data_IF_000998283317
#
_entry.id   IF_000998283317
#
_cell.length_a   1.000
_cell.length_b   1.000
_cell.length_c   1.000
_cell.angle_alpha   90.00
_cell.angle_beta   90.00
_cell.angle_gamma   90.00
#
_symmetry.space_group_name_H-M   'P 1'
#
loop_
_entity.id
_entity.type
_entity.pdbx_description
1 polymer ?
#
# COMPACT_ATOMS: atom_id res chain seq x y z
N UNK A 1 7.99 -49.41 59.00
CA UNK A 1 8.25 -48.73 58.45
C UNK A 1 7.64 -48.35 57.55
N UNK A 2 7.50 -46.64 56.87
CA UNK A 2 6.91 -45.81 56.45
C UNK A 2 7.56 -45.58 54.93
N UNK A 3 7.24 -45.74 53.76
CA UNK A 3 7.58 -44.66 52.48
C UNK A 3 8.51 -44.53 52.04
N UNK A 4 8.60 -44.51 50.74
CA UNK A 4 8.75 -43.71 50.01
C UNK A 4 8.93 -43.98 48.59
N UNK A 5 7.66 -44.56 47.68
CA UNK A 5 6.89 -43.31 47.10
C UNK A 5 7.98 -43.03 45.29
N UNK A 6 7.99 -43.60 44.39
CA UNK A 6 8.69 -43.24 43.19
C UNK A 6 7.84 -41.98 42.74
N UNK A 7 9.15 -41.22 42.30
CA UNK A 7 9.10 -40.15 41.74
C UNK A 7 8.72 -40.76 40.21
N UNK A 8 7.88 -40.73 39.46
CA UNK A 8 7.39 -41.31 38.18
C UNK A 8 7.70 -39.20 37.15
N UNK A 9 8.97 -39.49 36.59
CA UNK A 9 9.05 -37.69 35.79
C UNK A 9 8.24 -38.22 34.68
N UNK A 10 6.88 -37.51 34.64
CA UNK A 10 5.87 -37.96 33.53
C UNK A 10 6.99 -37.79 32.50
N UNK A 11 6.21 -38.42 31.21
CA UNK A 11 6.99 -37.83 29.61
C UNK A 11 5.38 -37.23 29.35
N UNK A 12 5.38 -35.68 29.56
CA UNK A 12 4.22 -35.11 28.97
C UNK A 12 4.41 -35.02 27.98
N UNK A 13 3.29 -35.56 26.74
CA UNK A 13 3.70 -35.26 25.43
C UNK A 13 3.86 -34.18 25.20
N UNK A 14 4.49 -33.78 24.33
CA UNK A 14 5.05 -32.47 23.38
C UNK A 14 3.54 -33.49 22.17
N UNK A 15 2.69 -32.10 22.48
CA UNK A 15 1.75 -33.07 21.44
C UNK A 15 2.47 -31.42 20.05
N UNK A 16 1.99 -32.45 18.93
CA UNK A 16 2.25 -32.16 17.57
C UNK A 16 1.47 -30.47 17.31
N UNK A 17 1.42 -29.55 17.66
CA UNK A 17 1.60 -28.15 17.00
C UNK A 17 1.83 -28.71 15.74
N UNK A 18 0.76 -29.52 14.83
CA UNK A 18 0.66 -29.47 13.22
C UNK A 18 -0.09 -28.00 13.70
N UNK A 19 0.86 -26.98 12.63
CA UNK A 19 0.34 -25.92 11.82
C UNK A 19 -0.49 -26.09 10.76
N UNK A 20 -1.80 -26.93 11.47
CA UNK A 20 -2.61 -27.36 10.11
C UNK A 20 -3.67 -25.76 10.26
N UNK A 21 -3.26 -24.73 9.01
CA UNK A 21 -3.78 -24.25 8.53
C UNK A 21 -4.91 -24.67 8.10
N UNK A 22 -6.40 -24.83 8.27
CA UNK A 22 -8.02 -25.37 8.62
C UNK A 22 -7.71 -26.34 9.61
N UNK A 23 -9.08 -26.09 10.41
CA UNK A 23 -10.12 -25.30 10.38
C UNK A 23 -10.75 -25.32 12.45
N UNK A 24 -11.99 -24.34 12.46
CA UNK A 24 -13.00 -23.81 12.19
C UNK A 24 -13.37 -22.63 12.88
N UNK A 25 -14.13 -21.91 12.60
CA UNK A 25 -14.96 -20.99 13.10
C UNK A 25 -15.61 -20.04 12.69
N UNK A 26 -17.35 -20.96 12.16
CA UNK A 26 -18.14 -20.65 11.24
C UNK A 26 -18.88 -18.81 11.37
N UNK A 27 -18.27 -17.96 10.23
CA UNK A 27 -19.59 -17.44 10.06
C UNK A 27 -19.68 -17.84 8.35
N UNK A 28 -20.71 -17.69 8.10
CA UNK A 28 -21.11 -18.45 6.77
C UNK A 28 -21.18 -16.93 5.66
N UNK A 29 -20.02 -16.31 5.62
CA UNK A 29 -19.33 -15.30 4.17
C UNK A 29 -19.34 -16.93 3.38
N UNK A 30 -19.92 -16.58 2.26
CA UNK A 30 -19.53 -17.72 1.42
C UNK A 30 -18.79 -17.09 0.49
N UNK A 31 -17.16 -17.14 0.65
CA UNK A 31 -16.37 -16.36 0.05
C UNK A 31 -16.21 -16.83 -1.81
N UNK A 32 -17.45 -16.44 -2.53
CA UNK A 32 -17.41 -16.34 -3.85
C UNK A 32 -16.18 -15.99 -4.21
N UNK A 33 -14.94 -17.18 -4.49
CA UNK A 33 -14.58 -16.60 -6.06
C UNK A 33 -15.15 -15.99 -6.97
N UNK A 34 -14.91 -14.74 -6.61
CA UNK A 34 -15.15 -13.82 -8.00
C UNK A 34 -13.63 -14.44 -8.53
N UNK A 35 -13.59 -15.29 -9.66
CA UNK A 35 -12.44 -15.27 -10.36
C UNK A 35 -13.26 -13.98 -11.50
N UNK A 36 -11.99 -13.06 -10.49
CA UNK A 36 -12.69 -11.63 -11.22
C UNK A 36 -11.70 -11.43 -12.62
N UNK A 37 -13.21 -11.86 -13.56
CA UNK A 37 -13.24 -11.24 -15.07
C UNK A 37 -11.84 -10.61 -14.89
N UNK A 38 -10.74 -11.40 -16.25
CA UNK A 38 -9.36 -10.63 -16.28
C UNK A 38 -9.71 -9.16 -16.56
N UNK A 39 -9.22 -8.18 -15.40
CA UNK A 39 -9.74 -7.12 -15.60
C UNK A 39 -8.91 -6.79 -17.19
N UNK A 40 -9.87 -6.12 -18.06
CA UNK A 40 -9.67 -5.76 -19.27
C UNK A 40 -8.10 -4.90 -19.25
N UNK A 41 -6.96 -5.41 -20.03
CA UNK A 41 -5.92 -4.79 -19.65
C UNK A 41 -5.96 -3.30 -20.35
N UNK A 42 -5.87 -2.37 -19.15
CA UNK A 42 -6.00 -1.05 -19.12
C UNK A 42 -5.13 -0.58 -19.96
N UNK A 43 -5.57 -0.10 -21.43
CA UNK A 43 -4.66 0.52 -22.40
C UNK A 43 -3.58 1.51 -22.27
N UNK A 44 -3.89 2.44 -21.30
CA UNK A 44 -3.19 3.14 -20.52
C UNK A 44 -1.92 2.75 -19.84
N UNK A 45 -0.94 3.65 -20.61
CA UNK A 45 0.70 3.38 -20.46
C UNK A 45 0.87 2.77 -18.98
N UNK A 46 1.89 2.45 -18.72
CA UNK A 46 2.69 2.24 -17.20
C UNK A 46 3.18 2.93 -16.97
N UNK A 47 2.80 3.92 -15.78
CA UNK A 47 4.10 4.81 -15.32
C UNK A 47 4.20 4.64 -13.69
N UNK A 48 4.46 4.18 -13.34
CA UNK A 48 5.10 4.00 -11.83
C UNK A 48 5.33 5.15 -11.28
N UNK A 49 5.31 5.68 -10.00
CA UNK A 49 5.47 6.54 -9.28
C UNK A 49 6.31 6.09 -8.21
N UNK A 50 6.86 7.45 -7.38
CA UNK A 50 7.62 7.00 -6.78
C UNK A 50 7.40 7.53 -5.00
N UNK A 51 7.90 6.71 -4.04
CA UNK A 51 7.70 7.28 -2.79
C UNK A 51 8.97 7.52 -2.55
N UNK A 52 8.78 8.74 -1.62
CA UNK A 52 10.24 9.32 -0.26
C UNK A 52 10.22 7.59 0.59
N UNK A 53 11.46 7.70 1.00
CA UNK A 53 11.89 7.04 2.08
C UNK A 53 11.50 7.28 3.55
N UNK A 54 10.92 6.24 4.24
CA UNK A 54 10.32 7.47 5.75
C UNK A 54 9.19 6.35 6.14
N UNK A 55 8.96 6.50 7.40
CA UNK A 55 7.53 6.36 8.28
C UNK A 55 6.57 6.69 7.45
N UNK A 56 5.71 5.62 7.23
CA UNK A 56 4.48 5.86 6.78
C UNK A 56 3.44 7.01 7.10
N UNK A 57 3.39 7.63 8.25
CA UNK A 57 3.19 8.58 8.77
C UNK A 57 3.87 10.07 7.82
N UNK A 58 4.95 10.00 7.55
CA UNK A 58 5.58 10.82 6.61
C UNK A 58 5.82 10.97 5.31
N UNK A 59 5.33 9.46 4.60
CA UNK A 59 5.42 9.26 2.93
C UNK A 59 4.88 10.13 2.37
N UNK A 60 5.55 10.67 0.90
CA UNK A 60 5.10 11.05 0.25
C UNK A 60 5.36 10.93 -1.30
N UNK A 61 4.43 10.90 -1.92
CA UNK A 61 4.56 10.26 -3.48
C UNK A 61 4.24 11.06 -4.78
N UNK A 62 4.76 10.74 -5.73
CA UNK A 62 5.77 11.25 -7.15
C UNK A 62 5.06 10.60 -8.30
N UNK A 63 3.81 10.92 -8.63
CA UNK A 63 3.24 10.25 -9.72
C UNK A 63 4.27 10.73 -11.14
N UNK A 64 4.58 9.73 -11.82
CA UNK A 64 5.29 9.53 -12.99
C UNK A 64 4.81 9.70 -14.51
N UNK A 65 3.66 10.34 -14.31
CA UNK A 65 2.81 10.28 -15.87
C UNK A 65 3.50 11.70 -16.58
N UNK A 66 3.44 11.65 -17.67
CA UNK A 66 4.06 12.56 -18.48
C UNK A 66 3.59 13.65 -17.74
N UNK A 67 4.39 15.02 -17.69
CA UNK A 67 3.30 16.57 -18.00
C UNK A 67 2.83 16.85 -18.83
N UNK A 68 1.31 17.37 -19.18
CA UNK A 68 1.02 17.64 -19.75
C UNK A 68 0.90 19.07 -20.19
N UNK A 69 1.03 19.60 -21.26
CA UNK A 69 1.23 20.68 -22.01
C UNK A 69 0.37 21.20 -22.33
N UNK A 70 0.25 22.44 -22.45
CA UNK A 70 -0.99 23.07 -23.27
C UNK A 70 -0.44 24.26 -24.37
N UNK A 71 0.26 24.11 -25.16
CA UNK A 71 0.90 24.76 -26.00
C UNK A 71 0.06 25.62 -27.12
N UNK A 72 -1.01 26.64 -26.40
CA UNK A 72 -1.68 27.56 -27.45
C UNK A 72 -1.36 29.01 -27.00
N UNK A 73 -1.36 29.69 -27.98
CA UNK A 73 -1.34 31.37 -27.46
C UNK A 73 -2.34 31.39 -27.72
N UNK A 74 -3.40 32.07 -26.98
CA UNK A 74 -4.56 33.15 -27.14
C UNK A 74 -4.46 34.24 -27.90
N UNK A 75 -3.58 35.04 -27.79
CA UNK A 75 -3.39 36.43 -28.55
C UNK A 75 -2.77 36.24 -29.39
N UNK A 76 -1.92 35.21 -29.49
CA UNK A 76 -1.36 35.25 -30.91
C UNK A 76 -3.09 34.45 -31.62
N UNK A 77 -3.65 33.93 -31.64
CA UNK A 77 -4.99 33.29 -32.03
C UNK A 77 -5.67 34.87 -31.92
N UNK A 78 -5.94 35.49 -31.21
CA UNK A 78 -6.47 36.88 -31.31
C UNK A 78 -5.90 37.96 -32.42
N UNK A 79 -4.72 38.01 -31.88
CA UNK A 79 -3.76 39.50 -33.01
C UNK A 79 -3.83 38.76 -34.89
N UNK A 80 -4.03 37.55 -35.26
CA UNK A 80 -4.03 36.71 -36.13
C UNK A 80 -4.79 37.28 -37.24
N UNK A 81 -4.40 37.84 -38.52
CA UNK A 81 -4.63 38.18 -39.64
C UNK A 81 -4.72 37.22 -40.65
N UNK A 82 -4.04 35.76 -40.59
CA UNK A 82 -4.20 34.47 -40.95
C UNK A 82 -5.41 33.42 -40.79
N UNK A 83 -6.44 33.57 -42.22
CA UNK A 83 -6.92 32.37 -41.53
C UNK A 83 -6.14 30.77 -41.63
N UNK A 84 -5.23 30.52 -42.38
CA UNK A 84 -4.78 29.18 -42.33
C UNK A 84 -4.64 29.13 -40.81
N UNK A 85 -4.00 29.91 -40.24
CA UNK A 85 -2.97 29.84 -39.21
C UNK A 85 -4.43 29.33 -38.07
N UNK A 86 -5.34 30.21 -37.93
CA UNK A 86 -6.31 30.51 -37.21
C UNK A 86 -7.45 28.81 -37.58
N UNK A 87 -7.54 28.47 -38.62
CA UNK A 87 -7.71 27.07 -38.84
C UNK A 87 -6.83 25.74 -38.53
N UNK A 88 -5.54 25.84 -38.15
CA UNK A 88 -4.28 25.30 -37.62
C UNK A 88 -4.71 25.12 -36.34
N UNK A 89 -4.82 26.16 -35.74
CA UNK A 89 -5.12 26.20 -34.19
C UNK A 89 -6.36 25.35 -33.85
N UNK A 90 -7.72 25.59 -34.76
CA UNK A 90 -8.85 25.11 -34.35
C UNK A 90 -8.58 23.88 -34.38
N UNK A 91 -7.80 23.11 -34.76
CA UNK A 91 -8.06 21.85 -35.19
C UNK A 91 -6.78 20.91 -34.07
N UNK A 92 -6.04 22.04 -33.65
CA UNK A 92 -4.92 21.52 -32.83
C UNK A 92 -5.87 21.40 -31.84
N UNK A 93 -6.53 22.37 -31.50
CA UNK A 93 -7.43 22.53 -30.25
C UNK A 93 -8.72 21.54 -30.23
N UNK A 94 -9.44 20.90 -31.10
CA UNK A 94 -10.28 19.89 -31.04
C UNK A 94 -9.67 18.72 -30.65
N UNK A 95 -8.66 18.49 -30.45
CA UNK A 95 -7.82 17.24 -29.96
C UNK A 95 -7.07 17.76 -28.80
N UNK A 96 -7.46 18.90 -28.12
CA UNK A 96 -6.66 19.09 -26.80
C UNK A 96 -7.27 18.38 -25.93
N UNK A 97 -8.76 18.49 -25.92
CA UNK A 97 -9.55 17.44 -24.17
C UNK A 97 -9.04 16.17 -24.31
N UNK A 98 -8.63 15.58 -25.51
CA UNK A 98 -8.70 13.96 -25.42
C UNK A 98 -7.51 13.85 -25.01
N UNK A 99 -6.48 14.83 -25.31
CA UNK A 99 -4.86 15.15 -24.56
C UNK A 99 -5.09 14.98 -22.90
N UNK A 100 -5.85 16.02 -22.59
CA UNK A 100 -6.16 16.13 -21.08
C UNK A 100 -6.71 15.13 -20.18
N UNK A 101 -7.47 14.20 -21.08
CA UNK A 101 -8.20 13.44 -20.51
C UNK A 101 -7.37 12.07 -20.54
N UNK A 102 -6.97 11.74 -21.50
CA UNK A 102 -6.07 10.45 -21.24
C UNK A 102 -4.48 11.06 -20.47
N UNK A 103 -4.66 11.90 -20.00
CA UNK A 103 -3.27 12.80 -18.66
C UNK A 103 -4.40 12.44 -17.33
N UNK A 104 -5.23 12.89 -17.46
CA UNK A 104 -5.95 12.35 -16.22
C UNK A 104 -6.20 10.94 -16.12
N UNK A 105 -6.56 10.69 -16.90
CA UNK A 105 -6.17 9.45 -17.03
C UNK A 105 -5.24 8.51 -17.02
N UNK A 106 -4.05 8.85 -17.10
CA UNK A 106 -2.94 8.61 -16.07
C UNK A 106 -2.96 8.55 -15.42
N UNK A 107 -3.01 9.65 -14.40
CA UNK A 107 -2.61 10.11 -13.45
C UNK A 107 -3.23 9.32 -12.28
N UNK A 108 -4.33 8.94 -12.17
CA UNK A 108 -5.87 8.30 -11.50
C UNK A 108 -5.70 6.61 -11.64
N UNK A 109 -4.87 6.30 -13.03
CA UNK A 109 -5.16 4.53 -13.03
C UNK A 109 -3.26 4.02 -12.98
N UNK A 110 -2.35 5.04 -12.95
CA UNK A 110 -1.20 4.53 -12.42
C UNK A 110 -1.65 4.66 -10.88
N UNK A 111 -1.93 5.52 -10.28
CA UNK A 111 -2.15 6.02 -9.11
C UNK A 111 -2.96 4.79 -8.01
N UNK A 112 -3.68 4.30 -8.79
CA UNK A 112 -4.40 2.77 -8.45
C UNK A 112 -3.84 1.41 -8.37
N UNK A 113 -2.65 1.57 -9.88
CA UNK A 113 -2.17 0.58 -9.97
C UNK A 113 -1.07 0.42 -9.18
N UNK A 114 -0.40 1.68 -8.53
CA UNK A 114 0.50 1.45 -7.64
C UNK A 114 0.17 0.90 -6.12
N UNK A 115 -1.18 1.58 -5.83
CA UNK A 115 -1.90 0.78 -4.69
C UNK A 115 -2.32 -0.55 -4.46
N UNK A 116 -2.86 -0.78 -5.51
CA UNK A 116 -2.79 -2.42 -5.49
C UNK A 116 -1.10 -3.21 -5.35
N UNK A 117 -0.55 -2.11 -6.11
CA UNK A 117 1.12 -3.07 -6.05
C UNK A 117 1.44 -3.45 -4.41
N UNK A 118 1.21 -1.84 -3.87
CA UNK A 118 1.68 -1.97 -2.26
C UNK A 118 0.40 -2.83 -1.22
N UNK A 119 -0.39 -3.15 -1.94
CA UNK A 119 -1.55 -4.12 -1.60
C UNK A 119 -1.13 -5.47 -1.53
N UNK A 120 -0.77 -5.89 -2.65
CA UNK A 120 -0.30 -7.17 -3.03
C UNK A 120 1.43 -7.37 -1.78
N UNK A 121 2.04 -6.61 -2.24
CA UNK A 121 3.69 -6.65 -1.54
C UNK A 121 3.02 -6.86 -0.01
N UNK A 122 2.53 -5.90 0.73
CA UNK A 122 1.88 -5.64 2.01
C UNK A 122 1.36 -6.96 2.66
N UNK A 123 0.66 -7.79 1.92
CA UNK A 123 0.03 -8.95 2.03
C UNK A 123 1.08 -10.30 1.50
N UNK A 124 2.37 -10.45 0.71
CA UNK A 124 2.97 -11.25 0.82
C UNK A 124 4.06 -11.31 1.84
N UNK A 125 4.57 -9.83 2.21
CA UNK A 125 5.48 -9.56 3.16
C UNK A 125 4.72 -10.09 4.83
N UNK A 126 3.46 -9.94 5.20
CA UNK A 126 2.95 -10.66 6.39
C UNK A 126 2.79 -12.10 6.05
N UNK A 127 2.69 -12.73 4.81
CA UNK A 127 2.88 -14.03 4.90
C UNK A 127 4.32 -14.92 5.10
N UNK A 128 5.35 -13.94 4.61
CA UNK A 128 7.24 -14.58 4.60
C UNK A 128 6.69 -14.51 6.05
N UNK A 129 6.85 -13.29 7.02
CA UNK A 129 6.73 -12.71 8.08
C UNK A 129 6.43 -14.22 9.08
N UNK A 130 5.07 -14.81 8.64
CA UNK A 130 4.67 -15.53 9.48
C UNK A 130 5.50 -17.07 9.00
N UNK A 131 5.67 -17.22 8.14
CA UNK A 131 6.70 -18.84 7.21
C UNK A 131 7.78 -18.49 8.02
N UNK A 132 8.91 -17.14 8.25
CA UNK A 132 9.83 -17.55 8.78
C UNK A 132 9.69 -17.26 10.30
N UNK A 133 8.57 -16.80 11.02
CA UNK A 133 8.68 -16.88 12.29
C UNK A 133 8.05 -18.81 13.41
N UNK A 134 7.63 -18.95 11.79
CA UNK A 134 6.98 -20.68 12.03
C UNK A 134 8.11 -21.29 12.30
N UNK A 135 9.00 -21.21 11.09
CA UNK A 135 10.34 -21.99 10.91
C UNK A 135 11.10 -22.08 12.18
N UNK A 136 11.51 -20.29 12.32
CA UNK A 136 12.12 -20.44 13.80
C UNK A 136 11.70 -21.12 14.87
N UNK A 137 10.49 -20.93 15.07
CA UNK A 137 10.05 -21.71 15.84
C UNK A 137 9.88 -22.95 16.15
N UNK A 138 9.58 -23.65 14.96
CA UNK A 138 9.89 -24.96 14.76
C UNK A 138 11.76 -26.23 14.97
N UNK A 139 11.98 -24.92 14.45
CA UNK A 139 13.87 -24.90 14.77
C UNK A 139 14.09 -24.82 16.16
N UNK A 140 13.42 -23.91 16.94
CA UNK A 140 14.02 -24.29 18.45
C UNK A 140 13.52 -25.14 19.26
N UNK A 141 12.11 -25.77 18.74
CA UNK A 141 11.53 -26.86 19.20
C UNK A 141 12.60 -28.31 18.77
N UNK A 142 12.76 -28.35 17.44
CA UNK A 142 13.64 -29.48 17.38
C UNK A 142 15.37 -29.10 18.37
N UNK A 143 15.55 -28.05 18.41
CA UNK A 143 16.77 -27.91 19.26
C UNK A 143 16.86 -28.17 21.12
N UNK A 144 15.68 -27.50 20.96
CA UNK A 144 15.23 -27.85 22.52
C UNK A 144 14.85 -29.75 22.64
N UNK A 145 14.06 -30.45 21.69
CA UNK A 145 14.18 -31.56 21.86
C UNK A 145 15.32 -32.82 21.79
N UNK A 146 16.35 -32.30 20.80
CA UNK A 146 17.74 -32.72 20.77
C UNK A 146 18.31 -32.53 21.68
N UNK A 147 17.65 -31.73 22.78
CA UNK A 147 18.79 -31.50 24.19
C UNK A 147 18.00 -32.03 25.39
N UNK A 148 17.23 -32.50 25.29
CA UNK A 148 16.42 -32.94 26.46
C UNK A 148 17.49 -34.30 27.32
N UNK A 149 17.85 -34.95 26.19
CA UNK A 149 18.90 -36.05 27.12
C UNK A 149 20.09 -35.54 27.85
N UNK A 150 20.75 -34.31 26.97
CA UNK A 150 21.94 -33.97 27.63
C UNK A 150 21.88 -33.09 28.98
N UNK A 151 20.58 -32.59 28.81
CA UNK A 151 20.47 -31.93 30.38
C UNK A 151 19.67 -33.14 31.15
N UNK A 152 19.36 -34.23 30.73
CA UNK A 152 19.11 -35.23 32.16
C UNK A 152 19.74 -35.68 32.42
N UNK A 153 20.90 -35.51 32.01
CA UNK A 153 22.64 -36.08 32.71
C UNK A 153 22.83 -35.29 33.60
N UNK A 154 22.34 -34.26 33.51
CA UNK A 154 23.19 -33.04 34.39
C UNK A 154 22.89 -33.05 35.60
N UNK A 155 24.00 -32.40 36.61
CA UNK A 155 23.66 -32.61 38.18
C UNK A 155 22.21 -31.84 38.37
N UNK A 156 21.44 -32.32 39.41
CA UNK A 156 19.90 -31.67 40.19
C UNK A 156 20.69 -30.72 40.70
N UNK A 157 20.28 -29.66 40.90
CA UNK A 157 20.26 -28.21 41.40
C UNK A 157 20.12 -28.74 42.75
N UNK A 158 21.40 -28.02 43.28
CA UNK A 158 21.56 -28.15 44.83
C UNK A 158 20.93 -27.24 45.59
N UNK A 159 20.00 -28.14 46.53
CA UNK A 159 18.54 -27.59 46.73
C UNK A 159 19.32 -26.58 48.22
N UNK A 160 18.70 -25.64 48.56
CA UNK A 160 20.40 -25.12 49.71
C UNK A 160 19.43 -25.62 51.00
N UNK A 161 20.53 -26.98 51.72
CA UNK A 161 20.77 -27.62 53.05
C UNK A 161 20.65 -26.66 54.00
N UNK A 162 20.66 -25.13 54.43
CA UNK A 162 20.79 -24.41 55.22
C UNK A 162 19.61 -24.36 55.32
N UNK A 163 18.94 -23.97 56.79
CA UNK A 163 18.00 -23.68 58.10
C UNK A 163 17.88 -22.02 58.28
N UNK A 164 17.94 -21.33 57.42
CA UNK A 164 18.05 -20.05 58.24
C UNK A 164 18.83 -18.96 56.78
N UNK A 165 19.06 -19.62 55.87
CA UNK A 165 20.03 -18.80 54.61
C UNK A 165 18.90 -19.02 53.74
N UNK A 166 18.33 -17.37 53.49
CA UNK A 166 17.47 -17.53 52.01
C UNK A 166 18.69 -17.90 50.80
N UNK A 167 17.84 -18.80 49.98
CA UNK A 167 18.89 -19.30 48.93
C UNK A 167 19.22 -17.99 48.20
N UNK A 168 20.84 -17.70 48.27
CA UNK A 168 21.17 -17.28 46.86
C UNK A 168 20.95 -18.52 45.69
N UNK A 169 19.98 -17.97 45.05
CA UNK A 169 19.14 -18.52 43.80
C UNK A 169 20.04 -17.42 43.20
N UNK A 170 21.23 -18.77 42.29
CA UNK A 170 22.21 -18.02 41.08
C UNK A 170 21.02 -18.07 39.76
N UNK A 171 21.11 -16.38 39.85
CA UNK A 171 19.59 -16.08 39.33
C UNK A 171 19.35 -16.74 38.56
N UNK A 172 17.87 -16.91 38.49
CA UNK A 172 17.35 -17.41 36.74
C UNK A 172 17.59 -15.71 35.82
N UNK A 173 17.81 -16.38 34.57
CA UNK A 173 18.16 -15.29 33.69
C UNK A 173 16.90 -14.84 33.89
N UNK A 174 16.65 -13.50 34.17
CA UNK A 174 15.88 -12.32 33.67
C UNK A 174 15.56 -12.29 32.69
N UNK A 175 14.79 -13.28 31.70
CA UNK A 175 14.55 -13.13 30.59
C UNK A 175 13.47 -11.82 30.31
N UNK A 176 13.62 -10.84 29.23
CA UNK A 176 12.86 -9.34 29.31
C UNK A 176 11.57 -9.87 30.10
N UNK A 177 10.66 -9.10 30.92
CA UNK A 177 9.17 -9.90 30.97
C UNK A 177 8.20 -9.27 29.66
N UNK A 178 7.51 -10.18 29.27
CA UNK A 178 7.25 -9.87 27.46
C UNK A 178 5.90 -8.57 28.01
N UNK A 179 6.00 -7.50 27.37
CA UNK A 179 4.99 -7.24 27.31
C UNK A 179 3.91 -7.21 26.25
N UNK A 180 2.76 -7.02 26.04
CA UNK A 180 2.02 -7.76 24.76
C UNK A 180 1.86 -5.95 23.87
N UNK A 181 1.97 -6.06 22.47
CA UNK A 181 2.25 -4.62 21.93
C UNK A 181 0.76 -4.31 22.01
N UNK A 182 0.85 -2.86 21.98
CA UNK A 182 -0.20 -2.12 22.68
C UNK A 182 -0.38 -0.82 21.57
N UNK A 183 -1.35 -0.29 20.83
CA UNK A 183 -1.19 0.94 20.14
C UNK A 183 -0.49 1.28 19.03
N UNK A 184 -0.26 2.34 18.10
CA UNK A 184 0.56 2.04 16.98
C UNK A 184 1.36 2.15 16.21
N UNK A 185 2.06 0.95 15.81
CA UNK A 185 3.14 0.97 15.34
C UNK A 185 3.73 1.32 13.85
N UNK A 186 4.06 2.84 13.77
CA UNK A 186 3.82 3.12 12.47
C UNK A 186 5.06 2.37 11.57
N UNK A 187 4.90 1.34 9.85
CA UNK A 187 6.13 0.98 9.81
C UNK A 187 6.66 2.10 8.99
N UNK A 188 8.04 1.64 8.64
CA UNK A 188 8.86 2.14 7.74
C UNK A 188 8.77 1.64 6.37
N UNK A 189 8.97 2.36 5.03
CA UNK A 189 8.95 2.04 3.64
C UNK A 189 10.38 2.72 3.08
N UNK A 190 11.29 2.01 2.41
CA UNK A 190 12.14 2.01 1.91
C UNK A 190 12.37 2.12 0.44
N UNK A 191 12.30 3.03 -0.17
CA UNK A 191 11.99 3.32 -1.94
C UNK A 191 13.16 3.60 -2.41
N UNK A 192 13.29 2.60 -3.70
CA UNK A 192 14.58 2.77 -4.04
C UNK A 192 14.17 2.72 -5.76
N UNK A 193 14.38 3.94 -6.61
CA UNK A 193 13.42 3.59 -8.12
C UNK A 193 12.04 3.78 -7.89
N UNK A 194 12.13 2.43 -8.71
CA UNK A 194 10.43 1.62 -9.00
C UNK A 194 10.77 0.60 -7.77
N UNK A 195 11.65 0.11 -6.85
CA UNK A 195 11.17 -0.55 -5.89
C UNK A 195 11.01 -0.31 -4.20
N UNK A 196 10.21 -0.77 -3.73
CA UNK A 196 10.25 -0.76 -2.10
C UNK A 196 9.92 -1.91 -1.56
N UNK A 197 10.72 -1.65 -0.20
CA UNK A 197 11.06 -2.84 1.09
C UNK A 197 9.82 -1.93 2.05
N UNK A 198 9.10 -2.63 2.80
CA UNK A 198 8.10 -2.37 4.38
C UNK A 198 9.01 -3.13 5.48
N UNK A 199 9.10 -2.18 6.39
CA UNK A 199 9.02 -2.73 7.69
C UNK A 199 8.45 -2.37 8.60
N UNK A 200 7.83 -3.68 9.20
CA UNK A 200 7.27 -3.43 10.39
C UNK A 200 7.62 -2.82 11.75
N UNK A 201 7.09 -2.02 12.71
CA UNK A 201 7.47 -1.77 13.52
C UNK A 201 7.49 -2.26 14.95
N UNK A 202 6.29 -3.38 14.40
CA UNK A 202 5.53 -4.43 15.76
C UNK A 202 7.05 -5.03 16.51
N UNK A 203 7.23 -5.32 17.08
CA UNK A 203 8.28 -5.91 18.13
C UNK A 203 8.18 -7.64 17.42
N UNK A 204 9.21 -8.56 17.80
CA UNK A 204 9.51 -9.78 17.27
C UNK A 204 8.99 -10.94 18.51
N UNK A 205 8.25 -11.46 18.62
CA UNK A 205 7.53 -12.39 18.87
C UNK A 205 8.79 -13.61 20.08
N UNK A 206 9.82 -13.55 19.32
CA UNK A 206 10.87 -14.93 19.77
C UNK A 206 12.08 -14.21 20.69
N UNK A 207 11.77 -12.82 20.82
CA UNK A 207 12.55 -12.26 21.52
C UNK A 207 14.25 -12.28 21.40
N UNK A 208 14.77 -12.71 22.59
CA UNK A 208 16.44 -12.84 22.53
C UNK A 208 16.46 -14.78 22.32
N UNK A 209 15.64 -15.54 22.29
CA UNK A 209 15.59 -17.09 22.03
C UNK A 209 15.93 -17.55 20.65
N UNK A 210 16.82 -18.45 20.86
CA UNK A 210 17.30 -18.78 19.50
C UNK A 210 17.73 -20.47 19.51
N UNK A 211 17.92 -21.09 18.55
CA UNK A 211 18.45 -22.53 18.58
C UNK A 211 19.70 -22.39 19.52
N UNK A 212 20.82 -21.92 19.12
CA UNK A 212 21.73 -21.74 19.56
C UNK A 212 21.20 -21.82 21.09
N UNK A 213 20.89 -20.67 21.92
CA UNK A 213 20.32 -20.46 23.27
C UNK A 213 20.08 -22.05 23.72
N UNK A 214 19.28 -22.91 22.80
CA UNK A 214 19.28 -24.63 23.45
C UNK A 214 20.54 -25.22 23.47
N UNK A 215 21.30 -25.10 22.44
CA UNK A 215 22.71 -26.10 22.13
C UNK A 215 23.38 -25.60 23.16
N UNK A 216 23.53 -24.43 23.65
CA UNK A 216 24.43 -23.84 24.05
C UNK A 216 24.87 -23.88 25.81
N UNK A 217 23.59 -24.06 26.49
CA UNK A 217 22.96 -24.21 27.62
C UNK A 217 23.34 -25.47 28.37
N UNK A 218 24.10 -24.93 29.99
CA UNK A 218 25.09 -25.56 30.03
C UNK A 218 24.54 -26.04 31.58
N UNK A 219 23.08 -25.90 32.13
CA UNK A 219 22.79 -26.11 33.34
C UNK A 219 21.66 -26.22 33.13
N UNK A 220 20.76 -27.20 34.08
CA UNK A 220 19.29 -27.57 33.99
C UNK A 220 18.39 -26.33 34.03
N UNK A 221 18.60 -25.73 35.21
CA UNK A 221 17.67 -24.51 35.56
C UNK A 221 17.71 -23.60 34.72
N UNK A 222 18.86 -23.29 33.81
CA UNK A 222 18.77 -22.60 32.51
C UNK A 222 17.87 -23.11 31.34
N UNK A 223 17.78 -24.52 31.32
CA UNK A 223 17.32 -24.87 29.94
C UNK A 223 15.54 -24.86 30.24
N UNK A 224 15.45 -25.24 31.74
CA UNK A 224 13.90 -25.10 32.03
C UNK A 224 13.28 -24.09 31.75
N UNK A 225 14.25 -22.82 32.05
CA UNK A 225 14.00 -21.30 31.98
C UNK A 225 13.65 -20.74 30.62
N UNK A 226 14.39 -21.84 29.66
CA UNK A 226 14.62 -21.24 28.32
C UNK A 226 13.12 -22.43 27.04
N UNK A 227 12.96 -23.48 28.31
CA UNK A 227 11.47 -24.32 27.58
C UNK A 227 10.49 -23.30 28.19
N UNK A 228 10.04 -23.49 29.24
CA UNK A 228 8.89 -21.85 29.66
C UNK A 228 8.86 -20.77 28.87
N UNK A 229 10.23 -20.61 28.42
CA UNK A 229 10.18 -19.09 27.37
C UNK A 229 9.48 -19.70 26.04
N UNK A 230 9.71 -20.51 25.54
CA UNK A 230 9.31 -21.89 24.00
C UNK A 230 7.82 -21.90 24.23
N UNK A 231 7.77 -22.33 25.93
CA UNK A 231 6.29 -22.67 25.82
C UNK A 231 5.15 -21.50 25.77
N UNK A 232 5.31 -20.29 26.02
CA UNK A 232 5.00 -18.62 25.97
C UNK A 232 5.30 -18.29 24.61
N UNK A 233 6.00 -18.78 23.84
CA UNK A 233 6.77 -17.81 22.50
C UNK A 233 4.85 -18.56 21.77
N UNK A 234 4.11 -19.51 21.75
CA UNK A 234 2.97 -19.23 20.40
C UNK A 234 1.97 -18.83 21.04
N UNK A 235 1.96 -17.85 22.12
CA UNK A 235 0.88 -16.52 22.71
C UNK A 235 1.59 -15.21 22.22
N UNK A 236 3.24 -14.89 22.69
CA UNK A 236 3.69 -14.10 21.61
C UNK A 236 3.51 -13.82 20.36
N UNK A 237 3.87 -15.01 19.28
CA UNK A 237 3.05 -15.17 18.36
C UNK A 237 2.21 -14.65 17.68
N UNK A 238 1.26 -15.01 18.68
CA UNK A 238 -0.14 -14.63 17.92
C UNK A 238 -0.96 -12.91 18.45
N UNK A 239 -0.25 -12.40 19.45
CA UNK A 239 -0.06 -11.09 20.02
C UNK A 239 0.49 -9.88 18.77
N UNK A 240 1.84 -10.68 18.50
CA UNK A 240 2.91 -9.98 17.29
C UNK A 240 1.50 -10.16 16.10
N UNK A 241 1.28 -11.40 15.58
CA UNK A 241 0.57 -11.64 14.38
C UNK A 241 -0.70 -10.16 14.35
N UNK A 242 -1.35 -10.35 15.63
CA UNK A 242 -2.54 -8.98 15.83
C UNK A 242 -2.59 -7.78 15.52
N UNK A 243 -1.01 -7.43 16.42
CA UNK A 243 -0.10 -6.49 16.25
C UNK A 243 -0.25 -5.79 14.72
N UNK A 244 0.55 -6.82 13.68
CA UNK A 244 0.77 -6.74 12.31
C UNK A 244 -0.40 -6.61 11.62
N UNK A 245 -0.83 -7.21 11.75
CA UNK A 245 -2.49 -7.32 10.78
C UNK A 245 -3.10 -6.09 11.15
N UNK A 246 -3.17 -5.17 12.29
CA UNK A 246 -3.87 -4.13 12.85
C UNK A 246 -2.98 -2.97 11.95
N UNK A 247 -1.73 -3.04 12.12
CA UNK A 247 -0.67 -2.03 12.02
C UNK A 247 -0.76 -1.69 10.28
N UNK A 248 -0.37 -3.02 9.50
CA UNK A 248 -0.51 -3.04 8.67
C UNK A 248 -1.69 -2.19 7.54
N UNK A 249 -2.55 -2.87 8.27
CA UNK A 249 -4.36 -2.42 7.47
C UNK A 249 -4.15 -1.03 7.84
N UNK A 250 -4.06 -0.19 9.13
CA UNK A 250 -3.91 1.19 8.61
C UNK A 250 -2.71 1.55 8.17
N UNK A 251 -1.57 1.18 8.07
CA UNK A 251 -0.57 1.49 7.59
C UNK A 251 -0.45 1.36 6.01
N UNK A 252 -1.38 0.56 5.28
CA UNK A 252 -2.34 0.71 4.07
C UNK A 252 -3.34 1.75 3.61
N UNK A 253 -3.52 2.40 4.34
CA UNK A 253 -4.53 3.45 4.57
C UNK A 253 -3.97 4.78 4.35
N UNK A 254 -2.44 5.07 4.91
CA UNK A 254 -1.86 5.78 5.01
C UNK A 254 -0.72 6.14 3.44
N UNK A 255 -0.68 4.76 3.34
CA UNK A 255 -0.29 4.41 1.57
C UNK A 255 -1.04 5.69 0.47
N UNK A 256 -2.54 5.07 0.92
CA UNK A 256 -3.54 5.30 0.04
C UNK A 256 -3.62 7.19 0.00
N UNK A 257 -3.78 7.32 1.00
CA UNK A 257 -3.51 8.93 1.37
C UNK A 257 -2.36 9.39 1.18
N UNK A 258 -1.32 9.06 1.07
CA UNK A 258 -0.04 9.72 0.15
C UNK A 258 -0.13 9.84 -0.88
N UNK A 259 -0.66 8.82 -1.64
CA UNK A 259 -0.98 8.60 -3.40
C UNK A 259 -1.98 9.70 -3.33
N UNK A 260 -3.16 9.75 -3.09
CA UNK A 260 -4.16 10.77 -3.33
C UNK A 260 -3.43 11.80 -3.33
N UNK A 261 -3.19 12.21 -2.17
CA UNK A 261 -2.16 13.43 -1.78
C UNK A 261 -1.18 14.06 -2.79
N UNK A 262 -0.65 12.88 -3.14
CA UNK A 262 0.61 13.29 -4.46
C UNK A 262 -0.05 13.28 -6.08
N UNK A 263 -1.17 12.66 -6.23
CA UNK A 263 -1.80 12.79 -7.46
C UNK A 263 -2.83 14.07 -7.62
N UNK A 264 -3.20 14.76 -6.01
CA UNK A 264 -4.09 15.81 -6.35
C UNK A 264 -3.01 17.23 -6.10
N UNK A 265 -1.90 16.74 -5.73
CA UNK A 265 -0.80 17.75 -5.44
C UNK A 265 -0.35 18.27 -7.22
N UNK A 266 -0.57 17.31 -8.46
CA UNK A 266 -0.10 17.68 -9.27
C UNK A 266 -1.20 18.00 -10.32
N UNK A 267 -2.23 17.35 -10.14
CA UNK A 267 -3.64 17.27 -10.69
C UNK A 267 -4.12 18.49 -10.79
N UNK A 268 -4.69 18.84 -9.13
CA UNK A 268 -5.70 20.16 -9.07
C UNK A 268 -5.04 21.61 -9.74
N UNK A 269 -3.27 21.48 -9.55
CA UNK A 269 -2.98 22.80 -10.19
C UNK A 269 -3.35 23.10 -11.72
N UNK A 270 -2.78 21.93 -12.25
CA UNK A 270 -2.82 21.94 -13.38
C UNK A 270 -4.03 21.63 -14.48
N UNK A 271 -5.08 21.42 -14.13
CA UNK A 271 -6.41 21.62 -14.04
C UNK A 271 -6.63 22.87 -14.00
N UNK A 272 -6.80 23.87 -13.02
CA UNK A 272 -6.99 24.90 -13.10
C UNK A 272 -6.72 25.44 -13.73
N UNK A 273 -5.56 25.47 -14.11
CA UNK A 273 -4.47 26.18 -15.45
C UNK A 273 -4.97 25.77 -16.46
N UNK A 274 -5.42 24.48 -17.16
CA UNK A 274 -5.95 24.04 -18.13
C UNK A 274 -7.16 24.68 -18.56
N UNK A 275 -8.40 24.65 -17.78
CA UNK A 275 -9.57 24.85 -17.58
C UNK A 275 -9.74 26.48 -17.96
N UNK A 276 -8.51 27.15 -17.34
CA UNK A 276 -8.70 28.68 -17.46
C UNK A 276 -8.07 28.97 -18.78
N UNK A 277 -7.01 28.60 -19.63
CA UNK A 277 -6.03 28.33 -21.00
C UNK A 277 -7.43 27.47 -21.75
N UNK A 278 -8.15 26.96 -21.57
CA UNK A 278 -8.99 26.55 -22.60
C UNK A 278 -10.01 26.72 -23.15
N UNK A 279 -10.21 27.92 -21.81
CA UNK A 279 -11.58 28.87 -21.84
C UNK A 279 -11.26 30.05 -22.89
N UNK A 280 -9.85 30.43 -22.33
CA UNK A 280 -9.23 31.79 -23.16
C UNK A 280 -9.19 31.53 -25.02
N UNK A 281 -8.57 30.53 -25.33
CA UNK A 281 -8.26 29.74 -26.32
C UNK A 281 -10.09 29.51 -27.06
N UNK A 282 -10.61 28.92 -26.87
CA UNK A 282 -12.13 28.59 -27.29
C UNK A 282 -12.72 30.18 -27.54
N UNK A 283 -12.72 31.38 -26.43
CA UNK A 283 -12.84 32.31 -26.68
C UNK A 283 -12.87 33.02 -28.07
N UNK A 284 -11.51 33.12 -28.36
CA UNK A 284 -11.15 33.45 -29.28
C UNK A 284 -11.11 32.87 -30.32
N UNK A 285 -11.33 31.54 -30.63
CA UNK A 285 -11.64 30.56 -31.90
C UNK A 285 -12.76 30.54 -32.53
N UNK A 286 -14.03 31.81 -31.04
CA UNK A 286 -15.39 31.66 -31.35
C UNK A 286 -15.21 33.07 -31.73
N UNK A 287 -14.32 34.12 -31.41
CA UNK A 287 -14.94 35.23 -32.30
C UNK A 287 -14.59 35.52 -33.56
N UNK A 288 -13.52 34.66 -33.75
CA UNK A 288 -13.31 34.09 -35.31
C UNK A 288 -13.90 33.57 -36.32
N UNK A 289 -15.03 32.97 -35.54
CA UNK A 289 -16.38 32.41 -36.29
C UNK A 289 -17.31 33.23 -36.06
N UNK A 290 -17.53 34.61 -36.00
CA UNK A 290 -18.92 35.60 -36.08
C UNK A 290 -19.14 36.08 -37.56
N UNK A 291 -19.70 37.12 -37.99
CA UNK A 291 -19.40 37.00 -39.21
C UNK A 291 -18.72 38.15 -39.66
N UNK A 292 -17.70 38.52 -40.18
CA UNK A 292 -16.52 38.94 -40.78
C UNK A 292 -15.02 38.47 -40.25
N UNK A 293 -15.09 37.76 -39.35
CA UNK A 293 -14.09 37.24 -38.44
C UNK A 293 -13.48 35.98 -39.71
N UNK A 294 -12.50 35.71 -39.70
CA UNK A 294 -11.82 34.88 -40.45
C UNK A 294 -12.09 33.18 -40.64
N UNK A 295 -12.81 32.70 -39.90
CA UNK A 295 -13.14 31.40 -39.80
C UNK A 295 -15.03 31.74 -40.41
N UNK A 296 -15.39 32.88 -40.35
CA UNK A 296 -16.59 33.14 -41.14
C UNK A 296 -16.92 32.52 -42.35
N UNK A 297 -17.92 31.46 -42.48
CA UNK A 297 -18.57 31.25 -44.05
C UNK A 297 -18.56 32.50 -44.68
N UNK A 298 -18.05 32.36 -46.09
CA UNK A 298 -17.93 33.31 -47.30
C UNK A 298 -19.41 33.97 -47.50
N UNK A 299 -19.89 35.34 -47.43
CA UNK A 299 -20.89 35.32 -47.42
C UNK A 299 -21.36 35.05 -49.11
N UNK A 300 -22.49 34.44 -48.66
CA UNK A 300 -23.29 33.68 -50.22
C UNK A 300 -23.87 35.61 -50.66
N UNK A 301 -22.86 36.00 -52.21
CA UNK A 301 -23.46 36.87 -52.71
C UNK A 301 -25.12 37.77 -52.48
N UNK A 302 -25.80 38.16 -52.01
CA UNK A 302 -26.75 38.79 -51.60
C UNK A 302 -27.62 38.39 -53.15
N UNK A 303 -28.56 37.64 -53.52
CA UNK A 303 -29.69 37.98 -54.62
C UNK A 303 -29.65 38.87 -55.16
N UNK A 304 -29.93 39.72 -56.34
CA UNK A 304 -29.85 41.17 -56.60
C UNK A 304 -31.60 41.16 -56.12
N UNK A 305 -32.08 42.29 -55.55
CA UNK A 305 -33.03 42.94 -55.22
C UNK A 305 -34.03 43.00 -56.30
N UNK A 306 -35.54 42.26 -56.79
CA UNK A 306 -36.27 42.43 -57.16
C UNK A 306 -37.03 43.26 -57.15
N UNK A 307 -36.72 44.12 -58.58
CA UNK A 307 -37.40 45.54 -58.69
C UNK A 307 -38.55 45.77 -58.05
N UNK A 308 -39.37 46.23 -57.13
CA UNK A 308 -40.59 46.51 -56.94
C UNK A 308 -41.67 46.77 -57.98
N UNK A 309 -43.05 46.03 -58.68
CA UNK A 309 -43.53 45.88 -59.42
C UNK A 309 -44.29 47.55 -59.56
N UNK A 310 -44.19 47.91 -60.63
CA UNK A 310 -44.82 49.23 -60.77
C UNK A 310 -45.98 49.66 -60.39
N UNK A 311 -46.96 50.94 -60.14
CA UNK A 311 -48.15 50.62 -59.31
C UNK A 311 -48.76 50.67 -60.49
N UNK A 312 -50.21 49.98 -60.67
CA UNK A 312 -50.94 49.57 -61.64
C UNK A 312 -51.95 50.93 -61.81
N UNK A 313 -52.63 51.53 -63.06
CA UNK A 313 -53.37 52.96 -63.08
C UNK A 313 -54.40 52.84 -62.67
N UNK A 314 -55.04 53.91 -61.61
CA UNK A 314 -56.07 53.84 -61.21
C UNK A 314 -56.94 54.36 -62.71
N UNK A 315 -58.14 53.43 -62.60
CA UNK A 315 -59.64 54.00 -63.02
C UNK A 315 -60.25 55.23 -62.79
N UNK A 316 -60.40 56.11 -63.66
CA UNK A 316 -61.18 56.78 -63.35
C UNK A 316 -62.87 56.28 -63.68
N UNK A 317 -63.69 56.99 -62.87
CA UNK A 317 -65.06 56.70 -63.06
C UNK A 317 -65.74 56.59 -64.06
#
# INVERSE_FOLDING_TARGET
MKLMKTTALAAAAIGLVAVAGTQMGTSTAKAQSAESAPAAASSIPEHKGTFSSGKLDTVTYTPACPAFVFDFDAAAIQESNSRAFVESEKRRFENIRDKWDAYEDCLMENGSRDIDRLRVYLGDYLSSMANDEAKAFNAMNGAATANIERIGKLPAPKASKKKGETASEAAAPTFAAWTAPTGRFVGTLTASGDTFTYQTSCPSALGSLTEEAFNTETTRNGFNAKLDELRATPDRINQVRACRQENVGQDYELIKTAVNQGVNAVFLPAKNDFERKFAAVRFQLNEHQKPGGLLAPPELPKPPAKKAPAPAPKKKK
#
